data_IF_087232375176
#
_entry.id   IF_087232375176
#
_cell.length_a   1.000
_cell.length_b   1.000
_cell.length_c   1.000
_cell.angle_alpha   90.00
_cell.angle_beta   90.00
_cell.angle_gamma   90.00
#
_symmetry.space_group_name_H-M   'P 1'
#
loop_
_entity.id
_entity.type
_entity.pdbx_description
1 polymer ?
#
# COMPACT_ATOMS: atom_id res chain seq x y z
N UNK A 1 5.89 -5.74 48.14
CA UNK A 1 6.70 -4.42 47.89
C UNK A 1 7.58 -4.42 46.45
N UNK A 2 6.64 -3.52 45.53
CA UNK A 2 6.51 -3.42 44.31
C UNK A 2 8.23 -3.51 43.54
N UNK A 3 8.49 -3.73 42.62
CA UNK A 3 8.30 -3.17 41.32
C UNK A 3 7.76 -3.12 39.63
N UNK A 4 6.84 -3.42 39.26
CA UNK A 4 6.61 -3.41 37.87
C UNK A 4 7.39 -2.42 36.91
N UNK A 5 8.58 -2.93 36.46
CA UNK A 5 8.97 -2.20 35.51
C UNK A 5 8.32 -2.16 34.11
N UNK A 6 6.95 -1.09 34.21
CA UNK A 6 6.74 -0.95 32.94
C UNK A 6 7.53 -0.33 32.20
N UNK A 7 8.40 -0.31 31.31
CA UNK A 7 9.05 0.07 30.25
C UNK A 7 8.32 0.43 29.44
N UNK A 8 7.52 2.01 29.04
CA UNK A 8 6.99 2.67 28.25
C UNK A 8 7.63 2.41 27.05
N UNK A 9 7.47 1.78 26.15
CA UNK A 9 8.13 1.79 24.35
C UNK A 9 7.55 3.01 23.95
N UNK A 10 8.34 4.30 24.23
CA UNK A 10 7.49 5.63 23.34
C UNK A 10 8.38 5.20 21.67
N UNK A 11 7.10 4.84 21.22
CA UNK A 11 6.49 4.18 19.63
C UNK A 11 6.66 5.47 18.79
N UNK A 12 8.23 5.96 18.19
CA UNK A 12 8.16 7.18 17.03
C UNK A 12 8.59 6.11 15.44
N UNK A 13 8.32 4.73 15.79
CA UNK A 13 8.77 4.17 14.75
C UNK A 13 7.77 4.31 13.19
N UNK A 14 6.85 4.93 13.04
CA UNK A 14 5.62 5.24 11.98
C UNK A 14 6.18 5.51 10.92
N UNK A 15 7.16 6.02 10.56
CA UNK A 15 8.14 6.56 9.21
C UNK A 15 8.68 5.79 8.60
N UNK A 16 9.11 4.76 9.02
CA UNK A 16 9.92 3.59 8.39
C UNK A 16 9.04 2.64 8.07
N UNK A 17 8.28 1.97 8.79
CA UNK A 17 7.15 1.25 8.24
C UNK A 17 5.92 1.75 7.41
N UNK A 18 6.02 3.04 7.96
CA UNK A 18 5.03 3.48 6.60
C UNK A 18 5.69 3.95 5.02
N UNK A 19 7.13 4.13 5.09
CA UNK A 19 7.53 3.73 3.82
C UNK A 19 7.88 2.64 3.15
N UNK A 20 7.75 1.60 3.73
CA UNK A 20 8.19 0.16 3.53
C UNK A 20 6.47 -0.15 3.28
N UNK A 21 5.38 0.11 4.01
CA UNK A 21 4.32 -0.32 3.27
C UNK A 21 4.01 0.54 2.12
N UNK A 22 4.54 1.67 1.89
CA UNK A 22 4.75 2.50 0.31
C UNK A 22 5.09 2.04 -0.65
N UNK A 23 6.24 1.73 0.01
CA UNK A 23 6.90 0.83 -1.46
C UNK A 23 6.33 -0.70 -2.06
N UNK A 24 6.08 -1.42 -0.69
CA UNK A 24 5.37 -2.65 -0.59
C UNK A 24 4.06 -2.59 -1.73
N UNK A 25 3.58 -1.65 -1.32
CA UNK A 25 2.35 -1.39 -2.63
C UNK A 25 2.66 -1.11 -3.87
N UNK A 26 3.62 -0.02 -4.03
CA UNK A 26 3.96 0.59 -5.22
C UNK A 26 4.42 -0.96 -6.26
N UNK A 27 5.29 -2.12 -5.61
CA UNK A 27 5.75 -3.11 -5.84
C UNK A 27 4.35 -4.00 -6.51
N UNK A 28 3.31 -4.20 -5.20
CA UNK A 28 2.46 -4.82 -5.67
C UNK A 28 1.32 -4.27 -7.00
N UNK A 29 0.93 -2.98 -7.35
CA UNK A 29 0.51 -2.35 -8.37
C UNK A 29 1.60 -3.08 -9.55
N UNK A 30 2.88 -2.88 -9.63
CA UNK A 30 3.13 -3.37 -10.98
C UNK A 30 2.95 -4.43 -10.82
N UNK A 31 3.12 -5.76 -10.14
CA UNK A 31 2.50 -7.19 -10.46
C UNK A 31 1.64 -7.22 -10.73
N UNK A 32 0.93 -6.34 -10.82
CA UNK A 32 -0.68 -6.41 -11.62
C UNK A 32 -0.45 -5.38 -12.71
N UNK A 33 0.41 -5.08 -13.38
CA UNK A 33 1.18 -4.97 -14.90
C UNK A 33 0.94 -3.38 -14.67
N UNK A 34 0.72 -2.34 -13.93
CA UNK A 34 0.35 -0.95 -14.09
C UNK A 34 2.45 -0.36 -14.06
N UNK A 35 2.30 0.49 -15.14
CA UNK A 35 3.25 0.86 -15.03
C UNK A 35 4.13 1.85 -14.10
N UNK A 36 5.65 1.71 -13.47
CA UNK A 36 6.20 2.17 -12.69
C UNK A 36 5.70 3.58 -11.61
N UNK A 37 5.40 4.48 -12.81
CA UNK A 37 5.16 5.66 -12.40
C UNK A 37 3.54 5.82 -11.69
N UNK A 38 2.13 4.85 -12.02
CA UNK A 38 1.05 4.48 -11.93
C UNK A 38 1.04 4.05 -10.73
N UNK A 39 2.45 2.71 -10.70
CA UNK A 39 2.31 1.72 -9.74
C UNK A 39 2.88 3.19 -8.06
N UNK A 40 3.67 3.95 -7.97
CA UNK A 40 3.60 4.98 -7.69
C UNK A 40 2.87 5.64 -6.85
N UNK A 41 1.97 6.06 -8.22
CA UNK A 41 0.98 6.85 -7.59
C UNK A 41 -0.45 6.47 -6.90
N UNK A 42 -0.96 4.86 -7.28
CA UNK A 42 -1.72 4.39 -7.07
C UNK A 42 -0.97 3.73 -5.00
N UNK A 43 0.14 3.44 -5.06
CA UNK A 43 0.55 3.11 -3.34
C UNK A 43 0.53 4.60 -2.50
N UNK A 44 0.59 5.81 -2.89
CA UNK A 44 0.15 7.05 -2.22
C UNK A 44 -1.28 7.55 -2.13
N UNK A 45 -2.04 6.71 -2.95
CA UNK A 45 -3.49 7.08 -3.00
C UNK A 45 -3.95 6.09 -1.97
N UNK A 46 -5.60 6.32 -1.55
CA UNK A 46 -6.51 5.29 -1.67
C UNK A 46 -7.31 4.55 -2.22
N UNK A 47 -6.18 3.98 -3.25
CA UNK A 47 -6.58 2.98 -3.85
C UNK A 47 -6.76 1.77 -3.38
N UNK A 48 -7.21 0.60 -3.30
CA UNK A 48 -7.13 -1.00 -2.70
C UNK A 48 -6.67 -1.80 -3.86
N UNK A 49 -5.77 -2.35 -3.03
CA UNK A 49 -5.06 -3.02 -4.03
C UNK A 49 -5.98 -4.65 -4.27
N UNK A 50 -6.51 -5.04 -3.17
CA UNK A 50 -7.99 -6.24 -3.19
C UNK A 50 -8.74 -5.90 -4.79
N UNK A 51 -9.17 -4.54 -4.50
CA UNK A 51 -10.32 -4.13 -5.47
C UNK A 51 -9.60 -4.22 -7.47
N UNK A 52 -8.45 -3.49 -7.41
CA UNK A 52 -7.69 -3.61 -8.38
C UNK A 52 -7.12 -5.17 -8.83
N UNK A 53 -7.00 -5.90 -8.30
CA UNK A 53 -6.30 -6.65 -8.69
C UNK A 53 -7.46 -7.56 -9.36
N UNK A 54 -8.79 -7.86 -8.72
CA UNK A 54 -10.27 -8.57 -8.47
C UNK A 54 -10.60 -7.73 -10.31
N UNK A 55 -10.11 -6.50 -10.24
CA UNK A 55 -10.69 -6.09 -11.76
C UNK A 55 -9.53 -6.03 -12.61
N UNK A 56 -8.69 -6.70 -13.10
CA UNK A 56 -7.28 -6.73 -13.37
C UNK A 56 -7.41 -8.79 -13.97
N UNK A 57 -8.00 -8.95 -12.81
CA UNK A 57 -8.58 -10.61 -13.15
C UNK A 57 -9.83 -10.78 -13.54
N UNK A 58 -10.80 -9.86 -13.54
CA UNK A 58 -11.89 -9.84 -14.81
C UNK A 58 -11.77 -9.17 -15.61
N UNK A 59 -10.31 -9.01 -16.29
CA UNK A 59 -10.15 -8.45 -17.67
C UNK A 59 -10.36 -7.34 -18.20
N UNK A 60 -10.60 -6.06 -16.93
CA UNK A 60 -10.52 -5.02 -16.67
C UNK A 60 -9.02 -4.51 -17.38
N UNK A 61 -9.16 -3.42 -18.57
CA UNK A 61 -7.85 -2.73 -18.62
C UNK A 61 -7.61 -1.87 -17.78
N UNK A 62 -5.95 -1.69 -17.70
CA UNK A 62 -5.52 -1.16 -16.63
C UNK A 62 -5.68 0.15 -16.50
N UNK A 63 -5.86 1.04 -17.46
CA UNK A 63 -6.07 2.67 -17.54
C UNK A 63 -7.29 2.34 -17.21
N UNK A 64 -8.44 1.74 -17.52
CA UNK A 64 -10.18 1.98 -17.00
C UNK A 64 -9.93 1.22 -15.50
N UNK A 65 -8.65 0.24 -14.97
CA UNK A 65 -8.83 0.21 -13.41
C UNK A 65 -8.37 1.22 -12.75
N UNK A 66 -7.26 2.21 -12.86
CA UNK A 66 -6.62 3.22 -12.59
C UNK A 66 -8.09 3.98 -12.37
N UNK A 67 -8.72 4.41 -13.27
CA UNK A 67 -9.58 5.82 -12.98
C UNK A 67 -10.55 4.73 -12.29
N UNK A 68 -11.21 3.74 -11.94
CA UNK A 68 -12.06 3.21 -11.28
C UNK A 68 -11.39 3.38 -9.69
N UNK A 69 -9.94 3.75 -9.32
CA UNK A 69 -9.79 3.56 -7.95
C UNK A 69 -8.92 4.43 -7.45
N UNK A 70 -8.67 5.72 -8.21
CA UNK A 70 -8.35 6.87 -7.99
C UNK A 70 -9.36 8.19 -7.97
#
# INVERSE_FOLDING_TARGET
MATITESTQSDHGGSAEDTRVFRWRAEQFGKLGFSEEMSWMLAGSSAELGVSRSLVQAGCPLDLVARIVL
#
